data_IF_944985573183
#
_entry.id   IF_944985573183
#
_cell.length_a   1.000
_cell.length_b   1.000
_cell.length_c   1.000
_cell.angle_alpha   90.00
_cell.angle_beta   90.00
_cell.angle_gamma   90.00
#
_symmetry.space_group_name_H-M   'P 1'
#
loop_
_entity.id
_entity.type
_entity.pdbx_description
1 polymer ?
#
# COMPACT_ATOMS: atom_id res chain seq x y z
N UNK A 1 6.68 13.79 26.96
CA UNK A 1 6.23 12.46 26.72
C UNK A 1 5.86 12.58 24.68
N UNK A 2 6.98 12.69 24.31
CA UNK A 2 6.80 12.65 22.89
C UNK A 2 7.01 10.99 22.43
N UNK A 3 6.20 9.93 22.08
CA UNK A 3 6.08 8.93 21.08
C UNK A 3 5.75 9.25 19.84
N UNK A 4 6.78 9.43 19.41
CA UNK A 4 7.00 9.84 17.39
C UNK A 4 6.95 8.25 17.64
N UNK A 5 5.29 7.57 17.40
CA UNK A 5 5.45 6.55 17.12
C UNK A 5 5.38 7.06 14.92
N UNK A 6 6.57 6.98 14.58
CA UNK A 6 6.33 7.10 13.23
C UNK A 6 5.40 5.66 12.59
N UNK A 7 4.61 5.57 12.71
CA UNK A 7 3.28 4.60 11.96
C UNK A 7 3.66 5.23 10.54
N UNK A 8 4.52 5.05 9.78
CA UNK A 8 4.87 5.39 8.33
C UNK A 8 2.99 5.17 8.09
N UNK A 9 2.53 6.22 7.41
CA UNK A 9 0.99 5.86 6.88
C UNK A 9 1.05 4.77 6.18
N UNK A 10 0.47 3.54 6.02
CA UNK A 10 -0.08 2.70 5.09
C UNK A 10 -0.44 3.17 3.75
N UNK A 11 0.26 3.28 3.12
CA UNK A 11 -0.12 3.90 1.55
C UNK A 11 -1.12 3.19 0.96
N UNK A 12 -1.34 1.69 1.31
CA UNK A 12 -2.58 1.17 0.70
C UNK A 12 -3.60 0.89 1.58
N UNK A 13 -5.18 0.80 1.94
CA UNK A 13 -5.79 1.13 2.63
C UNK A 13 -6.65 -0.02 2.00
N UNK A 14 -7.78 -1.39 2.78
CA UNK A 14 -8.33 -2.32 2.62
C UNK A 14 -9.33 -1.95 3.12
N UNK A 15 -10.94 -2.32 2.04
CA UNK A 15 -11.74 -2.13 2.79
C UNK A 15 -12.84 -3.14 1.77
N UNK A 16 -14.04 -3.56 2.65
CA UNK A 16 -14.91 -4.77 1.89
C UNK A 16 -15.74 -4.25 1.12
N UNK A 17 -15.78 -5.04 -0.07
CA UNK A 17 -17.07 -4.67 -1.26
C UNK A 17 -18.46 -5.39 -0.60
N UNK A 18 -19.24 -4.99 -1.55
CA UNK A 18 -20.67 -5.17 -0.75
C UNK A 18 -21.33 -6.74 -1.00
N UNK A 19 -19.89 -7.51 -1.59
CA UNK A 19 -19.85 -8.78 -1.20
C UNK A 19 -19.11 -9.05 0.12
N UNK A 20 -19.54 -9.82 0.82
CA UNK A 20 -19.03 -10.69 2.41
C UNK A 20 -17.43 -10.85 2.33
N UNK A 21 -16.94 -11.24 1.29
CA UNK A 21 -15.68 -12.18 0.96
C UNK A 21 -14.51 -11.46 0.03
N UNK A 22 -14.69 -9.94 -0.49
CA UNK A 22 -14.34 -9.24 -1.40
C UNK A 22 -13.59 -8.18 -0.96
N UNK A 23 -12.67 -8.05 -1.12
CA UNK A 23 -12.04 -6.51 -0.38
C UNK A 23 -11.37 -5.48 -1.61
N UNK A 24 -11.05 -4.50 -1.72
CA UNK A 24 -10.74 -3.98 -2.17
C UNK A 24 -9.31 -2.56 -1.61
N UNK A 25 -8.23 -2.49 -2.11
CA UNK A 25 -7.60 -2.04 -1.82
C UNK A 25 -7.11 -1.17 -2.86
N UNK A 26 -6.79 0.05 -1.68
CA UNK A 26 -7.10 1.57 -2.30
C UNK A 26 -5.50 2.25 -1.81
N UNK A 27 -5.15 3.07 -2.96
CA UNK A 27 -4.00 4.07 -2.52
C UNK A 27 -4.36 5.28 -1.99
N UNK A 28 -4.24 5.45 -0.78
CA UNK A 28 -4.36 6.56 -0.40
C UNK A 28 -4.60 7.81 -0.14
N UNK A 29 -3.51 8.04 -0.87
CA UNK A 29 -3.27 9.42 -1.52
C UNK A 29 -3.83 9.39 -2.68
N UNK A 30 -4.13 9.12 -3.53
CA UNK A 30 -4.83 9.16 -4.74
C UNK A 30 -6.21 8.42 -4.89
N UNK A 31 -6.56 7.65 -4.03
CA UNK A 31 -8.04 6.61 -3.59
C UNK A 31 -8.41 6.15 -4.97
N UNK A 32 -7.46 5.69 -5.77
CA UNK A 32 -7.19 4.65 -6.67
C UNK A 32 -7.50 3.36 -6.39
N UNK A 33 -7.90 2.70 -6.30
CA UNK A 33 -8.21 1.11 -6.38
C UNK A 33 -7.10 0.25 -7.38
N UNK A 34 -5.86 0.07 -6.37
CA UNK A 34 -5.00 -0.76 -7.13
C UNK A 34 -4.79 -2.41 -6.93
N UNK A 35 -5.75 -2.85 -5.58
CA UNK A 35 -6.11 -4.32 -6.41
C UNK A 35 -7.60 -4.47 -5.80
N UNK A 36 -7.88 -5.43 -6.00
CA UNK A 36 -9.28 -6.07 -5.69
C UNK A 36 -8.95 -7.69 -5.09
N UNK A 37 -9.10 -8.31 -3.78
CA UNK A 37 -8.72 -9.73 -3.26
C UNK A 37 -10.07 -10.30 -2.41
N UNK A 38 -9.96 -11.58 -2.76
CA UNK A 38 -11.26 -12.28 -1.66
C UNK A 38 -10.11 -13.05 -0.88
N UNK A 39 -11.28 -12.70 0.16
CA UNK A 39 -10.55 -13.36 1.72
C UNK A 39 -9.92 -12.74 2.66
N UNK A 40 -10.35 -12.10 3.84
CA UNK A 40 -9.31 -11.50 4.59
C UNK A 40 -7.68 -11.77 4.74
N UNK A 41 -7.88 -13.13 5.06
CA UNK A 41 -6.17 -13.56 5.23
C UNK A 41 -4.96 -13.21 3.89
N UNK A 42 -5.69 -12.92 2.63
CA UNK A 42 -5.18 -12.54 1.54
C UNK A 42 -4.88 -11.16 1.30
N UNK A 43 -5.97 -10.11 2.27
CA UNK A 43 -5.43 -8.92 2.20
C UNK A 43 -4.27 -8.59 2.67
N UNK A 44 -4.09 -9.36 4.07
CA UNK A 44 -2.77 -9.31 4.79
C UNK A 44 -1.86 -8.80 3.96
N UNK A 45 -1.97 -10.30 3.55
CA UNK A 45 -0.45 -10.63 2.29
C UNK A 45 -0.48 -9.61 1.17
N UNK A 46 -1.43 -8.94 0.86
CA UNK A 46 -1.36 -8.23 -0.84
C UNK A 46 -0.96 -6.57 -0.08
N UNK A 47 -1.67 -6.58 0.83
CA UNK A 47 -0.96 -4.86 1.54
C UNK A 47 0.76 -4.87 2.12
N UNK A 48 1.09 -5.68 2.76
CA UNK A 48 2.55 -6.37 3.11
C UNK A 48 3.15 -6.11 1.89
N UNK A 49 2.55 -6.90 0.53
CA UNK A 49 3.58 -6.78 -0.76
C UNK A 49 3.30 -5.64 -1.24
N UNK A 50 2.68 -4.78 -1.59
CA UNK A 50 2.44 -3.38 -1.71
C UNK A 50 2.92 -2.58 -1.36
N UNK A 51 3.20 -2.41 0.17
CA UNK A 51 4.02 -2.12 1.25
C UNK A 51 5.89 -2.18 1.32
N UNK A 52 5.53 -3.30 0.89
CA UNK A 52 6.59 -3.84 0.41
C UNK A 52 7.53 -3.35 -1.18
N UNK A 53 7.02 -3.63 -1.93
CA UNK A 53 7.28 -3.01 -3.38
C UNK A 53 7.72 -1.20 -3.39
N UNK A 54 6.48 -0.94 -2.86
CA UNK A 54 6.54 0.87 -2.65
C UNK A 54 7.94 1.48 -1.78
N UNK A 55 8.24 0.29 -0.54
CA UNK A 55 10.03 0.61 0.11
C UNK A 55 10.57 0.38 -0.36
N UNK A 56 10.77 -0.42 -1.99
CA UNK A 56 11.93 -0.72 -2.62
C UNK A 56 11.90 0.06 -3.52
N UNK A 57 10.88 0.71 -4.15
CA UNK A 57 11.13 2.26 -4.83
C UNK A 57 11.26 3.14 -4.20
N UNK A 58 11.33 3.07 -3.18
CA UNK A 58 11.73 4.40 -2.12
C UNK A 58 13.37 3.80 -1.83
N UNK A 59 13.95 3.21 -1.81
CA UNK A 59 15.03 2.79 -1.19
C UNK A 59 15.96 2.73 -2.93
N UNK A 60 15.37 2.45 -3.86
CA UNK A 60 16.04 2.33 -5.16
C UNK A 60 15.32 3.40 -6.50
N UNK A 61 15.35 4.93 -5.57
CA UNK A 61 14.72 6.00 -6.92
C UNK A 61 15.41 5.63 -8.21
N UNK A 62 14.68 5.72 -9.46
CA UNK A 62 15.45 5.57 -10.56
C UNK A 62 16.60 6.41 -10.59
N UNK A 63 17.87 6.04 -11.27
CA UNK A 63 19.35 6.82 -11.41
C UNK A 63 18.79 7.97 -11.60
N UNK A 64 18.56 8.98 -10.88
CA UNK A 64 18.69 10.62 -11.77
C UNK A 64 18.97 10.35 -12.55
N UNK A 65 18.11 10.53 -14.10
CA UNK A 65 19.42 10.86 -15.39
C UNK A 65 19.99 12.07 -14.98
N UNK A 66 21.23 12.11 -15.20
CA UNK A 66 22.00 13.08 -15.07
C UNK A 66 22.13 13.67 -16.77
N UNK A 67 20.62 14.74 -16.50
CA UNK A 67 20.76 15.05 -18.04
C UNK A 67 22.19 16.28 -17.89
N UNK A 68 22.59 15.87 -18.74
CA UNK A 68 23.96 17.13 -18.95
C UNK A 68 23.92 18.39 -19.71
#
# INVERSE_FOLDING_TARGET
MTTLNAHTPDRYKAAPLMTADTWRISDTRTGEIVSVVKGKAAVGRRLAQLNGEEALRRASPPPAELYD
#
